data_IF_623567003138
#
_entry.id   IF_623567003138
#
_cell.length_a   1.000
_cell.length_b   1.000
_cell.length_c   1.000
_cell.angle_alpha   90.00
_cell.angle_beta   90.00
_cell.angle_gamma   90.00
#
_symmetry.space_group_name_H-M   'P 1'
#
loop_
_entity.id
_entity.type
_entity.pdbx_description
1 polymer ?
#
# COMPACT_ATOMS: atom_id res chain seq x y z
N UNK A 1 11.40 26.87 -62.68
CA UNK A 1 11.62 26.73 -61.78
C UNK A 1 10.72 25.28 -60.81
N UNK A 2 11.93 24.62 -60.57
CA UNK A 2 12.36 23.56 -59.67
C UNK A 2 13.16 22.43 -59.69
N UNK A 3 14.22 23.16 -58.80
CA UNK A 3 15.03 21.98 -58.50
C UNK A 3 14.55 20.66 -57.44
N UNK A 4 15.52 19.64 -57.59
CA UNK A 4 15.64 18.66 -56.62
C UNK A 4 16.52 17.42 -57.51
N UNK A 5 17.19 16.68 -57.36
CA UNK A 5 18.55 16.48 -55.81
C UNK A 5 19.17 15.98 -56.99
N UNK A 6 20.42 16.19 -56.50
CA UNK A 6 21.72 15.43 -57.00
C UNK A 6 22.36 13.96 -56.38
N UNK A 7 22.10 12.85 -56.67
CA UNK A 7 22.76 11.31 -56.04
C UNK A 7 24.72 11.33 -55.93
N UNK A 8 24.71 11.56 -54.77
CA UNK A 8 26.37 11.36 -54.59
C UNK A 8 26.48 10.04 -53.84
N UNK A 9 26.86 9.18 -54.45
CA UNK A 9 27.27 7.65 -53.78
C UNK A 9 28.45 7.95 -53.65
N UNK A 10 29.63 7.79 -52.50
CA UNK A 10 31.01 7.38 -52.52
C UNK A 10 31.01 6.41 -50.55
N UNK A 11 31.06 5.40 -51.09
CA UNK A 11 32.16 4.29 -50.43
C UNK A 11 33.45 4.49 -49.86
N UNK A 12 34.34 4.37 -48.71
CA UNK A 12 35.52 4.09 -48.78
C UNK A 12 35.77 4.80 -46.96
N UNK A 13 36.18 3.51 -45.80
CA UNK A 13 37.35 2.75 -45.97
C UNK A 13 38.10 2.62 -44.28
N UNK A 14 37.47 1.56 -43.94
CA UNK A 14 38.20 1.12 -42.56
C UNK A 14 39.05 0.86 -42.29
N UNK A 15 39.31 0.65 -40.57
CA UNK A 15 40.71 0.64 -39.48
C UNK A 15 40.69 1.77 -39.15
N UNK A 16 41.06 1.42 -37.66
CA UNK A 16 41.49 0.14 -36.49
C UNK A 16 40.92 -0.01 -34.93
N UNK A 17 41.35 -0.73 -35.15
CA UNK A 17 41.20 -1.37 -33.87
C UNK A 17 41.85 -0.79 -32.79
N UNK A 18 41.69 -0.57 -31.06
CA UNK A 18 42.52 -0.73 -29.84
C UNK A 18 41.55 -1.24 -29.27
N UNK A 19 41.97 -2.48 -28.33
CA UNK A 19 42.06 -3.03 -27.45
C UNK A 19 42.77 -2.27 -26.07
N UNK A 20 41.94 -2.50 -25.33
CA UNK A 20 41.38 -1.84 -23.74
C UNK A 20 40.76 -2.97 -22.59
N UNK A 21 41.41 -3.98 -22.23
CA UNK A 21 41.21 -4.53 -20.62
C UNK A 21 41.62 -3.95 -19.76
N UNK A 22 40.67 -3.61 -18.50
CA UNK A 22 41.46 -3.77 -17.22
C UNK A 22 40.89 -4.58 -16.69
N UNK A 23 40.38 -5.56 -15.41
CA UNK A 23 39.70 -6.03 -14.67
C UNK A 23 40.49 -5.50 -12.92
N UNK A 24 39.96 -5.45 -12.02
CA UNK A 24 40.63 -4.93 -10.63
C UNK A 24 39.40 -4.02 -9.95
N UNK A 25 38.27 -4.24 -8.74
CA UNK A 25 39.10 -5.43 -7.56
C UNK A 25 37.99 -5.31 -6.48
N UNK A 26 37.41 -6.30 -5.97
CA UNK A 26 36.58 -6.60 -4.82
C UNK A 26 37.61 -6.05 -4.13
N UNK A 27 37.75 -5.23 -3.04
CA UNK A 27 38.18 -5.06 -1.40
C UNK A 27 37.24 -4.20 -0.64
N UNK A 28 37.09 -5.66 0.16
CA UNK A 28 36.04 -5.30 1.70
C UNK A 28 36.98 -4.15 2.25
N UNK A 29 36.17 -3.31 3.24
CA UNK A 29 36.60 -2.44 4.27
C UNK A 29 35.89 -1.92 4.85
N UNK A 30 35.88 -2.56 6.29
CA UNK A 30 35.17 -2.10 7.28
C UNK A 30 35.24 -1.17 8.05
N UNK A 31 34.34 -0.62 9.42
CA UNK A 31 34.47 0.40 10.18
C UNK A 31 33.95 1.48 10.34
N UNK A 32 32.37 1.69 10.79
CA UNK A 32 31.94 1.86 11.91
C UNK A 32 32.17 3.62 12.32
N UNK A 33 30.75 3.91 12.53
CA UNK A 33 30.81 5.30 13.44
C UNK A 33 29.32 4.94 14.11
N UNK A 34 29.66 4.50 15.79
CA UNK A 34 28.41 4.58 16.32
C UNK A 34 28.40 6.23 16.48
N UNK A 35 26.80 6.28 17.29
CA UNK A 35 26.37 7.40 18.24
C UNK A 35 25.33 7.11 19.05
N UNK A 36 25.74 6.90 20.01
CA UNK A 36 24.82 7.15 21.63
C UNK A 36 23.71 7.70 21.56
N UNK A 37 22.87 7.60 22.04
CA UNK A 37 22.20 8.34 23.37
C UNK A 37 21.52 7.25 24.11
N UNK A 38 22.52 6.67 24.87
CA UNK A 38 21.44 6.22 26.50
C UNK A 38 20.32 7.20 26.73
N UNK A 39 19.39 6.71 26.81
CA UNK A 39 18.41 6.80 28.38
C UNK A 39 18.03 6.05 29.04
N UNK A 40 18.07 5.83 30.22
CA UNK A 40 17.82 4.82 31.11
C UNK A 40 16.70 5.75 32.07
N UNK A 41 15.25 4.71 31.98
CA UNK A 41 14.59 4.90 33.12
C UNK A 41 13.83 3.55 33.19
N UNK A 42 14.17 2.97 34.38
CA UNK A 42 14.07 1.72 35.42
C UNK A 42 12.62 2.37 35.52
N UNK A 43 11.37 1.12 35.80
CA UNK A 43 10.43 1.19 37.56
C UNK A 43 9.65 0.32 36.73
N UNK A 44 9.41 -1.22 36.88
CA UNK A 44 8.73 -1.89 38.11
C UNK A 44 7.06 -2.42 38.17
N UNK A 45 7.00 -3.78 38.11
CA UNK A 45 5.96 -4.34 37.93
C UNK A 45 4.86 -4.22 39.17
N UNK A 46 3.70 -4.48 38.83
CA UNK A 46 2.33 -4.48 40.38
C UNK A 46 1.35 -4.98 39.44
N UNK A 47 1.60 -6.32 40.06
CA UNK A 47 0.19 -7.10 40.03
C UNK A 47 -0.74 -6.83 41.15
N UNK A 48 -2.40 -6.83 40.69
CA UNK A 48 -3.12 -7.20 40.93
C UNK A 48 -4.45 -7.38 40.16
N UNK A 49 -4.74 -8.66 40.19
CA UNK A 49 -5.96 -9.19 40.40
C UNK A 49 -7.00 -8.94 41.27
N UNK A 50 -8.33 -9.26 40.47
CA UNK A 50 -9.41 -9.48 40.86
C UNK A 50 -10.75 -9.14 40.67
N UNK A 51 -12.04 -10.07 40.23
CA UNK A 51 -13.09 -9.89 40.41
C UNK A 51 -14.56 -9.33 40.45
N UNK A 52 -14.64 -9.45 39.17
CA UNK A 52 -16.57 -9.98 39.06
C UNK A 52 -17.43 -9.10 39.83
N UNK A 53 -18.24 -8.16 38.89
CA UNK A 53 -19.84 -8.10 39.22
C UNK A 53 -20.48 -8.53 37.96
N UNK A 54 -21.20 -9.59 37.93
CA UNK A 54 -22.20 -9.52 36.95
C UNK A 54 -23.45 -8.97 37.06
N UNK A 55 -24.05 -7.82 36.00
CA UNK A 55 -25.62 -7.59 35.94
C UNK A 55 -25.63 -7.63 34.63
N UNK A 56 -26.77 -8.37 34.37
CA UNK A 56 -27.83 -8.78 33.38
C UNK A 56 -28.38 -7.09 32.95
N UNK A 57 -29.02 -6.58 32.09
CA UNK A 57 -29.90 -5.77 31.41
C UNK A 57 -29.96 -6.22 30.26
N UNK A 58 -31.32 -7.02 29.86
CA UNK A 58 -31.78 -7.29 28.46
C UNK A 58 -32.21 -5.67 27.35
N UNK A 59 -31.91 -6.41 26.02
CA UNK A 59 -32.68 -5.90 25.06
C UNK A 59 -32.62 -4.37 24.73
N UNK A 60 -31.63 -4.32 23.69
CA UNK A 60 -32.56 -4.03 21.95
C UNK A 60 -31.75 -3.77 21.01
N UNK A 61 -32.21 -4.32 19.66
CA UNK A 61 -31.47 -4.01 18.26
C UNK A 61 -30.57 -3.53 18.23
N UNK A 62 -30.26 -4.90 16.77
CA UNK A 62 -29.47 -4.33 15.74
C UNK A 62 -28.06 -5.12 16.03
N UNK A 63 -27.57 -6.34 15.46
CA UNK A 63 -26.36 -6.52 15.07
C UNK A 63 -26.14 -7.09 13.87
N UNK A 64 -25.58 -5.98 12.69
CA UNK A 64 -25.06 -6.39 11.69
C UNK A 64 -23.81 -7.00 12.66
N UNK A 65 -22.99 -8.15 11.80
CA UNK A 65 -22.39 -9.59 12.59
C UNK A 65 -20.64 -8.16 12.81
N UNK A 66 -20.52 -8.35 14.50
CA UNK A 66 -19.44 -8.14 15.14
C UNK A 66 -18.78 -9.39 14.23
N UNK A 67 -16.99 -9.34 13.50
CA UNK A 67 -16.25 -10.15 13.59
C UNK A 67 -14.74 -10.00 14.40
N UNK A 68 -15.75 -10.20 15.63
CA UNK A 68 -14.35 -10.13 16.54
C UNK A 68 -13.16 -11.38 16.66
N UNK A 69 -11.89 -11.31 16.43
CA UNK A 69 -11.09 -12.43 16.61
C UNK A 69 -10.65 -12.73 15.46
N UNK A 70 -9.69 -11.95 14.64
CA UNK A 70 -8.46 -12.23 13.55
C UNK A 70 -7.22 -12.62 14.44
N UNK A 71 -7.61 -13.35 15.37
CA UNK A 71 -6.05 -13.77 16.06
C UNK A 71 -5.95 -14.98 15.28
N UNK A 72 -5.97 -15.41 13.82
CA UNK A 72 -5.78 -16.13 13.21
C UNK A 72 -4.23 -16.04 12.77
N UNK A 73 -3.32 -16.71 13.30
CA UNK A 73 -1.76 -16.65 12.79
C UNK A 73 -2.00 -17.06 11.30
N UNK A 74 -2.47 -15.69 11.19
CA UNK A 74 -1.80 -15.26 9.13
C UNK A 74 -0.15 -15.08 9.41
N UNK A 75 0.01 -16.33 8.00
CA UNK A 75 0.95 -16.57 7.37
C UNK A 75 1.17 -16.36 6.19
N UNK A 76 1.88 -14.69 5.54
CA UNK A 76 2.10 -14.31 4.31
C UNK A 76 3.02 -14.79 3.49
N UNK A 77 2.72 -15.34 2.45
CA UNK A 77 3.77 -16.09 1.58
C UNK A 77 4.38 -14.85 0.86
N UNK A 78 5.63 -14.77 1.48
CA UNK A 78 6.61 -13.64 1.05
C UNK A 78 7.16 -12.99 -0.52
N UNK A 79 6.57 -14.05 -1.24
CA UNK A 79 6.49 -14.03 -2.96
C UNK A 79 5.22 -13.04 -3.21
N UNK A 80 4.46 -12.60 -2.22
CA UNK A 80 3.47 -12.21 -2.76
C UNK A 80 2.98 -10.80 -2.05
N UNK A 81 4.33 -10.34 -1.30
CA UNK A 81 4.79 -9.06 -0.57
C UNK A 81 5.15 -8.01 -1.58
N UNK A 82 4.28 -7.24 -2.12
CA UNK A 82 5.27 -5.92 -2.92
C UNK A 82 6.14 -5.50 -1.95
N UNK A 83 7.48 -5.32 -2.16
CA UNK A 83 8.49 -4.84 -1.03
C UNK A 83 8.65 -3.56 -1.71
N UNK A 84 8.11 -2.56 -2.88
CA UNK A 84 7.99 -1.06 -2.96
C UNK A 84 7.14 -0.25 -2.59
N UNK A 85 6.33 -1.09 -2.15
CA UNK A 85 5.00 -0.37 -1.41
C UNK A 85 4.62 -1.28 0.16
N UNK A 86 5.59 -1.67 0.78
CA UNK A 86 6.09 -2.27 1.98
C UNK A 86 7.08 -1.57 2.77
N UNK A 87 6.45 -1.26 4.11
CA UNK A 87 7.49 -0.16 4.63
C UNK A 87 7.51 0.05 5.94
N UNK A 88 7.89 0.57 6.95
CA UNK A 88 7.92 0.70 7.96
C UNK A 88 7.30 2.42 8.93
N UNK A 89 6.15 2.49 9.46
CA UNK A 89 5.19 3.46 9.42
C UNK A 89 5.21 3.52 11.07
N UNK A 90 4.72 5.17 11.29
CA UNK A 90 3.87 5.25 12.84
C UNK A 90 3.09 5.59 12.84
N UNK A 91 1.88 4.90 13.17
CA UNK A 91 0.73 4.76 12.60
C UNK A 91 -0.05 5.30 14.19
N UNK A 92 -1.10 5.77 14.75
CA UNK A 92 -1.99 6.49 16.26
C UNK A 92 -1.29 5.23 17.01
N UNK A 93 -2.68 4.47 17.84
CA UNK A 93 -2.44 3.79 18.77
C UNK A 93 -1.29 2.44 18.56
N UNK A 94 -0.62 2.12 17.40
CA UNK A 94 -0.23 1.22 16.89
C UNK A 94 1.08 1.46 16.86
N UNK A 95 1.93 2.45 17.08
CA UNK A 95 3.15 3.13 17.14
C UNK A 95 3.87 2.43 15.78
N UNK A 96 4.98 1.98 15.93
CA UNK A 96 5.78 1.30 14.95
C UNK A 96 5.47 0.26 14.37
N UNK A 97 5.14 0.26 13.12
CA UNK A 97 4.49 -1.33 12.65
C UNK A 97 5.26 -1.56 10.88
N UNK A 98 4.98 -2.37 10.32
CA UNK A 98 5.52 -2.84 8.77
C UNK A 98 3.92 -2.59 8.42
N UNK A 99 3.27 -1.77 7.26
CA UNK A 99 2.62 -1.55 6.76
C UNK A 99 2.90 -2.58 5.30
N UNK A 100 2.32 -3.74 5.00
CA UNK A 100 2.64 -4.51 4.34
C UNK A 100 1.65 -4.62 2.98
N UNK A 101 1.91 -4.30 2.14
CA UNK A 101 1.23 -4.11 0.29
C UNK A 101 1.41 -5.86 0.18
N UNK A 102 0.10 -6.68 -0.04
CA UNK A 102 -0.04 -8.31 -0.47
C UNK A 102 -0.78 -8.49 -1.51
N UNK A 103 -0.16 -8.67 -2.55
CA UNK A 103 -0.80 -8.93 -3.81
C UNK A 103 -1.44 -10.16 -4.09
N UNK A 104 -2.29 -10.31 -4.97
CA UNK A 104 -3.24 -11.36 -5.55
C UNK A 104 -2.16 -12.74 -5.74
N UNK A 105 -2.79 -13.76 -5.44
CA UNK A 105 -2.38 -15.25 -5.87
C UNK A 105 -2.06 -14.58 -7.35
N UNK A 106 -0.33 -15.74 -7.70
CA UNK A 106 -0.77 -15.80 -8.93
C UNK A 106 -1.73 -16.43 -9.73
N UNK A 107 -1.91 -16.34 -11.11
CA UNK A 107 -3.39 -16.91 -11.89
C UNK A 107 -4.80 -16.72 -10.99
N UNK A 108 -4.60 -16.20 -9.94
CA UNK A 108 -6.41 -15.92 -9.61
C UNK A 108 -7.12 -15.20 -10.15
N UNK A 109 -8.10 -15.28 -10.53
CA UNK A 109 -9.17 -14.59 -11.08
C UNK A 109 -9.93 -13.76 -10.17
N UNK A 110 -9.88 -11.62 -10.45
CA UNK A 110 -10.37 -10.97 -9.99
C UNK A 110 -9.64 -11.03 -8.18
N UNK A 111 -8.93 -11.76 -7.39
CA UNK A 111 -8.06 -11.54 -6.48
C UNK A 111 -7.94 -9.82 -6.20
N UNK A 112 -8.63 -9.34 -5.12
CA UNK A 112 -7.35 -7.64 -5.07
C UNK A 112 -6.18 -8.31 -4.23
N UNK A 113 -6.07 -6.54 -4.72
CA UNK A 113 -4.83 -6.44 -3.60
C UNK A 113 -5.08 -5.98 -1.94
N UNK A 114 -4.43 -6.87 -0.89
CA UNK A 114 -4.88 -6.78 0.60
C UNK A 114 -3.52 -6.42 1.16
N UNK A 115 -3.91 -5.66 2.34
CA UNK A 115 -2.81 -5.07 3.16
C UNK A 115 -2.81 -5.69 4.64
N UNK A 116 -1.75 -5.72 5.46
CA UNK A 116 -1.69 -5.89 7.03
C UNK A 116 -0.68 -4.78 7.57
N UNK A 117 -1.12 -5.06 8.72
CA UNK A 117 0.17 -4.14 9.92
C UNK A 117 0.79 -5.59 10.52
N UNK A 118 2.42 -5.86 10.42
CA UNK A 118 3.28 -6.45 11.02
C UNK A 118 3.66 -5.88 12.39
N UNK A 119 4.19 -6.92 13.30
CA UNK A 119 5.26 -6.11 14.81
C UNK A 119 5.83 -7.53 14.71
N UNK A 120 7.20 -7.56 14.54
CA UNK A 120 8.22 -8.73 15.27
C UNK A 120 7.83 -9.83 14.46
N UNK A 121 7.66 -9.87 12.80
CA UNK A 121 7.50 -10.67 11.58
C UNK A 121 6.48 -11.61 11.90
N UNK A 122 5.19 -10.62 12.78
CA UNK A 122 3.91 -11.23 13.07
C UNK A 122 2.42 -10.51 12.05
N UNK A 123 1.54 -10.90 11.45
CA UNK A 123 0.83 -9.63 11.58
C UNK A 123 -0.15 -9.89 12.38
N UNK A 124 -0.16 -8.62 13.10
CA UNK A 124 -1.49 -8.32 14.10
C UNK A 124 -2.17 -7.68 13.51
N UNK A 125 -2.50 -7.05 12.13
CA UNK A 125 -3.84 -6.58 11.81
C UNK A 125 -4.36 -6.97 10.69
N UNK A 126 -5.03 -7.02 9.72
CA UNK A 126 -5.41 -7.36 8.89
C UNK A 126 -6.59 -6.33 8.45
N UNK A 127 -6.31 -5.22 6.92
CA UNK A 127 -7.38 -4.41 6.56
C UNK A 127 -8.50 -4.75 6.11
N UNK A 128 -9.95 -4.41 6.27
CA UNK A 128 -10.94 -4.91 5.49
C UNK A 128 -10.97 -5.10 4.34
N UNK A 129 -11.40 -6.46 3.27
CA UNK A 129 -11.12 -6.18 2.00
C UNK A 129 -12.60 -5.31 1.74
N UNK A 130 -12.08 -4.64 -0.29
CA UNK A 130 -13.28 -3.58 -0.75
C UNK A 130 -14.52 -4.89 -0.87
N UNK A 131 -13.80 -5.91 -1.89
CA UNK A 131 -14.98 -6.50 -2.02
C UNK A 131 -15.55 -8.11 -1.41
N UNK A 132 -16.45 -8.07 -1.29
CA UNK A 132 -16.61 -9.92 -0.79
C UNK A 132 -15.32 -11.37 -0.48
N UNK A 133 -15.11 -11.36 0.06
CA UNK A 133 -13.79 -12.85 0.00
C UNK A 133 -13.13 -12.53 -0.98
N UNK A 134 -12.46 -11.26 -0.90
CA UNK A 134 -11.13 -10.58 -1.77
C UNK A 134 -11.51 -9.94 -2.92
N UNK A 135 -12.60 -10.35 -3.51
CA UNK A 135 -13.05 -10.42 -4.89
C UNK A 135 -13.41 -9.10 -5.42
N UNK A 136 -13.15 -8.23 -6.38
CA UNK A 136 -13.66 -7.33 -7.41
C UNK A 136 -14.29 -7.70 -8.56
N UNK A 137 -15.19 -8.81 -8.59
CA UNK A 137 -15.72 -8.81 -9.81
C UNK A 137 -16.51 -7.69 -10.24
N UNK A 138 -17.36 -6.93 -9.10
CA UNK A 138 -18.05 -6.05 -10.05
C UNK A 138 -17.49 -4.77 -10.11
N UNK A 139 -16.00 -4.62 -10.02
CA UNK A 139 -15.15 -3.01 -10.50
C UNK A 139 -14.48 -3.28 -11.93
N UNK A 140 -14.47 -5.01 -12.25
CA UNK A 140 -14.38 -5.62 -13.54
C UNK A 140 -12.65 -5.41 -13.92
N UNK A 141 -11.95 -5.43 -13.33
CA UNK A 141 -10.28 -4.96 -13.37
C UNK A 141 -9.51 -6.07 -12.53
N UNK A 142 -8.60 -6.45 -13.39
CA UNK A 142 -7.24 -7.33 -12.83
C UNK A 142 -6.10 -6.44 -12.18
N UNK A 143 -5.79 -7.03 -11.41
CA UNK A 143 -4.49 -5.74 -10.02
C UNK A 143 -3.65 -5.56 -11.09
N UNK A 144 -2.80 -4.24 -11.44
CA UNK A 144 -1.55 -4.13 -12.47
C UNK A 144 -0.34 -3.85 -10.98
N UNK A 145 -1.19 -2.80 -10.80
CA UNK A 145 -0.19 -2.47 -9.05
C UNK A 145 -0.67 -1.55 -7.92
N UNK A 146 0.17 -1.52 -7.13
CA UNK A 146 -0.14 -0.30 -5.97
C UNK A 146 0.58 1.16 -6.04
N UNK A 147 0.12 2.25 -6.94
CA UNK A 147 0.95 3.11 -7.28
C UNK A 147 1.63 4.42 -6.72
N UNK A 148 0.70 4.47 -5.24
CA UNK A 148 1.15 5.42 -3.70
C UNK A 148 0.15 4.87 -2.95
N UNK A 149 0.54 4.73 -1.31
CA UNK A 149 0.16 4.85 -0.24
C UNK A 149 0.42 6.20 0.30
N UNK A 150 -0.68 6.96 1.24
CA UNK A 150 -0.05 7.98 1.78
C UNK A 150 -1.08 7.91 2.97
N UNK A 151 -0.72 8.74 4.44
CA UNK A 151 -0.93 9.02 5.56
C UNK A 151 -1.74 10.03 5.60
N UNK A 152 -2.68 10.25 5.81
CA UNK A 152 -3.41 11.24 6.13
C UNK A 152 -4.34 11.84 6.90
N UNK A 153 -4.96 12.06 7.75
CA UNK A 153 -5.93 12.39 8.69
C UNK A 153 -7.24 13.32 7.70
N UNK A 154 -8.16 12.38 7.35
CA UNK A 154 -9.09 12.90 5.90
C UNK A 154 -10.26 13.12 6.88
N UNK A 155 -10.46 13.03 7.87
CA UNK A 155 -11.56 13.61 8.49
C UNK A 155 -11.37 14.35 10.22
N UNK A 156 -10.15 14.73 10.32
CA UNK A 156 -10.07 15.83 11.26
C UNK A 156 -10.22 15.48 12.60
N UNK A 157 -10.22 13.87 12.76
CA UNK A 157 -10.19 13.11 14.05
C UNK A 157 -8.82 13.31 14.70
N UNK A 158 -7.73 13.89 14.69
CA UNK A 158 -6.00 13.48 15.39
C UNK A 158 -5.62 11.95 14.66
N UNK A 159 -6.14 10.93 13.83
CA UNK A 159 -6.09 9.88 13.31
C UNK A 159 -5.50 10.00 12.02
N UNK A 160 -4.43 9.56 11.47
CA UNK A 160 -3.70 9.12 10.45
C UNK A 160 -4.93 8.03 9.82
N UNK A 161 -5.68 8.66 8.60
CA UNK A 161 -6.32 7.71 7.66
C UNK A 161 -5.20 6.84 6.66
N UNK A 162 -5.58 6.13 5.59
CA UNK A 162 -4.64 5.62 4.93
C UNK A 162 -5.45 5.59 3.69
N UNK A 163 -4.60 6.14 2.54
CA UNK A 163 -5.06 6.47 1.25
C UNK A 163 -4.18 5.66 0.24
N UNK A 164 -5.05 4.90 -0.42
CA UNK A 164 -4.05 3.84 -1.18
C UNK A 164 -4.20 4.33 -3.03
N UNK A 165 -3.58 4.44 -3.78
CA UNK A 165 -4.24 4.77 -5.15
C UNK A 165 -3.46 3.33 -5.53
N UNK A 166 -4.40 2.22 -6.31
CA UNK A 166 -4.38 0.96 -7.41
C UNK A 166 -4.69 1.01 -8.59
N UNK A 167 -4.02 0.77 -9.61
CA UNK A 167 -3.90 0.61 -11.05
C UNK A 167 -4.12 -0.28 -11.05
N UNK A 168 -5.69 -0.94 -11.80
CA UNK A 168 -6.46 -2.10 -12.36
C UNK A 168 -6.10 -2.11 -14.07
N UNK A 169 -6.16 -3.46 -14.28
CA UNK A 169 -6.70 -3.18 -16.03
C UNK A 169 -8.18 -3.91 -16.37
N UNK A 170 -8.85 -3.09 -17.01
CA UNK A 170 -10.22 -3.11 -16.78
C UNK A 170 -11.04 -3.00 -18.22
N UNK A 171 -10.16 -3.72 -18.92
CA UNK A 171 -10.63 -3.66 -20.63
C UNK A 171 -9.81 -4.85 -21.46
N UNK A 172 -10.17 -4.56 -22.43
CA UNK A 172 -9.58 -5.62 -23.35
C UNK A 172 -9.07 -4.88 -24.99
N UNK A 173 -7.95 -5.26 -25.78
CA UNK A 173 -7.29 -4.91 -26.83
C UNK A 173 -6.47 -3.40 -26.22
N UNK A 174 -5.23 -2.53 -27.12
CA UNK A 174 -4.49 -1.82 -26.93
C UNK A 174 -4.41 -0.89 -25.87
N UNK A 175 -6.10 -0.45 -25.95
CA UNK A 175 -6.64 0.61 -24.89
C UNK A 175 -7.10 0.28 -23.61
N UNK A 176 -7.86 -1.38 -23.89
CA UNK A 176 -8.27 -1.80 -22.48
C UNK A 176 -6.95 -2.02 -21.45
N UNK A 177 -5.57 -2.49 -22.08
CA UNK A 177 -4.69 -3.40 -21.22
C UNK A 177 -3.86 -1.64 -20.76
N UNK A 178 -4.47 -0.19 -20.35
CA UNK A 178 -3.92 1.03 -19.72
C UNK A 178 -4.41 0.87 -18.26
N UNK A 179 -3.74 0.31 -17.45
CA UNK A 179 -3.67 0.56 -15.90
C UNK A 179 -4.37 2.11 -15.66
N UNK A 180 -5.65 1.80 -14.97
CA UNK A 180 -6.84 3.08 -14.44
C UNK A 180 -6.70 2.94 -13.08
N UNK A 181 -5.86 4.13 -12.30
CA UNK A 181 -5.72 4.30 -10.75
C UNK A 181 -7.29 4.23 -10.41
N UNK A 182 -7.81 3.72 -9.08
CA UNK A 182 -8.69 3.98 -8.18
C UNK A 182 -8.05 3.96 -6.76
N UNK A 183 -9.23 5.05 -5.77
CA UNK A 183 -9.13 4.78 -4.57
C UNK A 183 -9.33 3.80 -3.81
N UNK A 184 -8.44 3.73 -2.56
CA UNK A 184 -9.05 2.70 -1.70
C UNK A 184 -8.54 3.93 -0.68
N UNK A 185 -9.70 4.29 0.42
CA UNK A 185 -9.55 4.72 1.89
C UNK A 185 -9.91 3.81 2.87
N UNK A 186 -8.95 3.77 4.15
CA UNK A 186 -9.00 3.08 5.17
C UNK A 186 -8.86 4.61 6.21
N UNK A 187 -9.92 4.55 7.04
CA UNK A 187 -10.47 5.41 8.08
C UNK A 187 -10.17 4.98 9.35
N UNK A 188 -8.98 5.19 10.18
CA UNK A 188 -8.74 4.72 11.27
C UNK A 188 -9.86 4.96 12.75
N UNK A 189 -10.11 3.99 13.32
CA UNK A 189 -10.65 4.26 14.45
C UNK A 189 -9.61 3.30 15.61
N UNK A 190 -9.14 4.61 16.50
CA UNK A 190 -7.98 3.53 17.22
C UNK A 190 -7.01 2.24 16.85
N UNK A 191 -7.53 1.60 17.40
CA UNK A 191 -6.54 0.19 16.68
C UNK A 191 -7.84 -0.70 15.40
N UNK A 192 -8.31 0.24 14.73
CA UNK A 192 -9.21 -0.64 14.10
C UNK A 192 -8.83 0.45 12.47
N UNK A 193 -9.11 -0.39 11.33
CA UNK A 193 -9.22 0.72 10.08
C UNK A 193 -11.05 0.12 9.43
N UNK A 194 -11.43 1.03 8.89
CA UNK A 194 -12.88 0.88 8.34
C UNK A 194 -13.12 1.64 6.83
N UNK A 195 -13.38 0.74 5.75
CA UNK A 195 -13.14 1.00 4.52
C UNK A 195 -14.36 2.13 4.17
N UNK A 196 -13.54 3.51 3.74
CA UNK A 196 -14.57 4.63 3.66
C UNK A 196 -15.37 4.22 2.64
N UNK A 197 -16.13 3.72 2.24
CA UNK A 197 -16.99 3.12 0.50
C UNK A 197 -17.50 4.54 0.47
N UNK A 198 -17.72 5.23 1.23
CA UNK A 198 -18.92 6.70 0.92
C UNK A 198 -17.59 7.61 0.53
N UNK A 199 -16.39 8.09 1.11
CA UNK A 199 -15.95 8.60 0.45
C UNK A 199 -14.71 7.99 -0.90
N UNK A 200 -14.93 6.66 -1.27
CA UNK A 200 -14.71 6.11 -2.07
C UNK A 200 -15.37 6.48 -3.52
N UNK A 201 -16.64 6.20 -3.19
CA UNK A 201 -17.72 6.33 -4.11
C UNK A 201 -17.89 7.96 -4.65
N UNK A 202 -17.56 8.62 -3.51
CA UNK A 202 -17.38 10.12 -3.77
C UNK A 202 -16.25 10.65 -4.70
N UNK A 203 -15.36 10.12 -4.28
CA UNK A 203 -13.93 10.54 -5.32
C UNK A 203 -13.90 10.08 -6.43
N UNK A 204 -14.42 8.70 -6.28
CA UNK A 204 -14.86 8.20 -8.23
C UNK A 204 -15.48 8.83 -8.91
N UNK A 205 -16.83 9.56 -8.64
CA UNK A 205 -17.96 10.09 -9.09
C UNK A 205 -17.51 11.50 -9.04
N UNK A 206 -16.50 11.94 -8.72
CA UNK A 206 -16.59 13.61 -8.60
C UNK A 206 -14.90 14.00 -8.94
N UNK A 207 -14.25 13.41 -8.98
CA UNK A 207 -12.43 13.36 -9.48
C UNK A 207 -12.00 12.94 -10.44
N UNK A 208 -11.28 13.40 -11.42
CA UNK A 208 -10.79 12.89 -12.61
C UNK A 208 -9.90 12.26 -12.55
N UNK A 209 -9.26 11.10 -13.24
CA UNK A 209 -7.98 9.95 -12.93
C UNK A 209 -7.22 10.32 -13.07
N UNK A 210 -6.66 11.54 -13.68
CA UNK A 210 -5.31 12.48 -13.78
C UNK A 210 -5.16 12.79 -12.25
N UNK A 211 -6.09 13.42 -11.67
CA UNK A 211 -5.95 14.28 -10.37
C UNK A 211 -5.76 13.40 -9.21
N UNK A 212 -6.04 12.02 -9.13
CA UNK A 212 -5.80 10.66 -8.14
C UNK A 212 -4.52 10.61 -7.78
N UNK A 213 -4.10 11.37 -6.84
CA UNK A 213 -3.16 11.47 -6.42
C UNK A 213 -3.00 12.09 -4.40
N UNK A 214 -2.42 11.06 -3.67
CA UNK A 214 -2.67 11.45 -2.40
C UNK A 214 -2.74 12.86 -2.14
N UNK A 215 -1.93 13.82 -2.45
CA UNK A 215 -2.24 15.42 -2.41
C UNK A 215 -3.61 15.74 -2.94
N UNK A 216 -4.12 15.48 -3.97
CA UNK A 216 -5.13 15.80 -4.80
C UNK A 216 -6.54 15.25 -4.37
N UNK A 217 -6.90 14.15 -3.63
CA UNK A 217 -7.46 13.72 -2.71
C UNK A 217 -7.42 14.36 -1.26
N UNK A 218 -6.45 15.05 -1.10
CA UNK A 218 -6.58 15.06 0.25
C UNK A 218 -6.90 16.56 0.21
N UNK A 219 -6.46 17.18 -0.45
CA UNK A 219 -6.73 18.66 -0.49
C UNK A 219 -8.39 18.39 -1.30
N UNK A 220 -9.07 17.55 -2.18
CA UNK A 220 -10.75 17.53 -2.67
C UNK A 220 -11.29 17.40 -1.18
N UNK A 221 -11.45 16.51 -0.04
CA UNK A 221 -11.51 16.09 0.85
C UNK A 221 -11.70 17.34 1.98
N UNK A 222 -10.31 17.55 2.44
CA UNK A 222 -10.41 18.76 3.11
C UNK A 222 -11.28 19.82 2.40
N UNK A 223 -11.53 20.23 1.02
CA UNK A 223 -12.69 21.39 0.75
C UNK A 223 -13.85 21.31 1.14
N UNK A 224 -14.61 19.86 1.49
CA UNK A 224 -15.83 20.02 1.59
C UNK A 224 -16.14 20.04 3.03
#
# INVERSE_FOLDING_TARGET
>A
MKRKMIIIATTVLSLCMFSGCQKSQLETLSQETESSYQSLIKVETTTLQNEDKKTEIQNSNQSSEVNEETNSNITLDESRIIKDQTFVATLNDWGEVTFVTYGPKPGADFEDVTFYLMKNKKVVYAFPFYGEDNKINEIGGLFDSVASIGFRDVNHDDLEDIIVIINYVTGAGPQGMVPRPKVRIFRADKKEFHLAKDLIDDITNQMNESDLTINGIYKYLKSK
#
